data_IF_438325200495
#
_entry.id   IF_438325200495
#
_cell.length_a   1.000
_cell.length_b   1.000
_cell.length_c   1.000
_cell.angle_alpha   90.00
_cell.angle_beta   90.00
_cell.angle_gamma   90.00
#
_symmetry.space_group_name_H-M   'P 1'
#
loop_
_entity.id
_entity.type
_entity.pdbx_description
1 polymer ?
#
# COMPACT_ATOMS: atom_id res chain seq x y z
N UNK A 1 26.15 -2.03 -2.16
CA UNK A 1 25.32 -0.20 -2.20
C UNK A 1 24.12 -0.24 -2.04
N UNK A 2 23.24 1.04 -1.26
CA UNK A 2 22.28 1.52 -0.70
C UNK A 2 21.39 2.11 -1.85
N UNK A 3 20.44 0.43 -1.83
CA UNK A 3 19.50 0.78 -3.80
C UNK A 3 19.04 1.92 -3.41
N UNK A 4 18.83 2.99 -4.60
CA UNK A 4 18.41 3.89 -5.21
C UNK A 4 16.84 3.50 -4.80
N UNK A 5 15.52 3.84 -3.49
CA UNK A 5 14.49 4.15 -3.55
C UNK A 5 13.93 5.18 -4.67
N UNK A 6 12.39 5.28 -5.06
CA UNK A 6 11.87 6.18 -5.75
C UNK A 6 11.71 7.34 -4.61
N UNK A 7 11.36 7.08 -3.54
CA UNK A 7 11.77 8.57 -2.42
C UNK A 7 13.29 9.21 -2.23
N UNK A 8 14.21 8.47 -2.73
CA UNK A 8 15.59 8.67 -2.86
C UNK A 8 16.06 9.50 -3.76
N UNK A 9 15.15 9.43 -5.24
CA UNK A 9 15.13 9.95 -6.53
C UNK A 9 14.45 11.17 -6.48
N UNK A 10 13.37 11.18 -5.73
CA UNK A 10 12.56 12.28 -5.46
C UNK A 10 13.13 13.14 -4.38
N UNK A 11 13.57 12.94 -3.60
CA UNK A 11 14.33 13.65 -2.46
C UNK A 11 15.95 14.42 -3.31
N UNK A 12 16.35 13.54 -4.32
CA UNK A 12 17.39 14.18 -5.35
C UNK A 12 17.05 14.90 -6.10
N UNK A 13 15.88 15.01 -6.83
CA UNK A 13 15.09 15.73 -7.49
C UNK A 13 14.67 17.06 -6.52
N UNK A 14 14.26 17.11 -5.58
CA UNK A 14 14.46 17.89 -4.19
C UNK A 14 14.89 18.90 -4.08
N UNK A 15 16.66 18.48 -4.24
CA UNK A 15 17.44 18.68 -4.30
C UNK A 15 17.88 19.15 -2.16
N UNK A 16 17.16 17.67 -1.37
CA UNK A 16 17.49 18.13 0.12
C UNK A 16 16.42 19.14 0.56
N UNK A 17 15.48 19.08 -0.03
CA UNK A 17 14.26 20.41 0.45
C UNK A 17 13.78 19.48 1.24
N UNK A 18 12.78 19.99 2.47
CA UNK A 18 11.59 19.29 2.41
C UNK A 18 10.52 19.88 2.13
N UNK A 19 10.02 19.05 1.05
CA UNK A 19 9.07 19.37 -0.35
C UNK A 19 7.28 19.51 0.44
N UNK A 20 6.34 20.53 0.53
CA UNK A 20 5.49 20.34 0.90
C UNK A 20 4.66 19.20 -0.02
N UNK A 21 3.82 18.59 1.06
CA UNK A 21 2.61 17.78 0.25
C UNK A 21 1.84 18.38 -1.00
N UNK A 22 1.73 19.63 -1.23
CA UNK A 22 1.31 20.80 -2.26
C UNK A 22 2.67 20.26 -3.59
N UNK A 23 3.79 19.89 -3.00
CA UNK A 23 4.56 19.68 -4.13
C UNK A 23 4.65 18.42 -4.70
N UNK A 24 4.32 17.23 -3.62
CA UNK A 24 3.87 15.79 -4.27
C UNK A 24 2.75 16.10 -4.93
N UNK A 25 1.75 16.26 -4.32
CA UNK A 25 0.35 16.33 -5.03
C UNK A 25 0.52 16.92 -6.59
N UNK A 26 1.15 18.14 -6.38
CA UNK A 26 1.39 18.74 -7.89
C UNK A 26 2.08 18.02 -8.88
N UNK A 27 3.60 16.60 -8.41
CA UNK A 27 3.74 16.22 -9.38
C UNK A 27 3.38 15.03 -9.60
N UNK A 28 2.31 14.50 -8.59
CA UNK A 28 1.34 13.71 -9.75
C UNK A 28 0.54 13.97 -10.05
N UNK A 29 -0.45 15.11 -9.89
CA UNK A 29 -1.12 15.61 -10.85
C UNK A 29 -0.73 15.89 -12.30
N UNK A 30 0.62 15.87 -11.99
CA UNK A 30 1.36 16.05 -13.80
C UNK A 30 1.49 14.57 -14.24
N UNK A 31 2.16 13.20 -13.28
CA UNK A 31 2.09 12.17 -13.48
C UNK A 31 0.76 11.34 -13.93
N UNK A 32 -0.38 11.88 -13.74
CA UNK A 32 -1.46 10.75 -13.28
C UNK A 32 -2.81 11.76 -13.79
N UNK A 33 -3.13 12.01 -15.11
CA UNK A 33 -4.29 12.50 -14.63
C UNK A 33 -5.61 11.70 -13.99
N UNK A 34 -5.69 12.87 -13.17
CA UNK A 34 -7.35 11.85 -12.08
C UNK A 34 -7.79 10.47 -12.79
N UNK A 35 -6.81 9.65 -12.67
CA UNK A 35 -7.46 8.25 -12.48
C UNK A 35 -8.08 7.72 -11.25
N UNK A 36 -9.44 7.85 -11.24
CA UNK A 36 -10.17 7.08 -10.29
C UNK A 36 -9.78 5.56 -10.23
N UNK A 37 -9.91 5.54 -8.53
CA UNK A 37 -9.39 4.12 -7.98
C UNK A 37 -10.09 2.84 -8.88
N UNK A 38 -11.39 3.07 -9.22
CA UNK A 38 -12.40 2.37 -10.18
C UNK A 38 -12.02 1.98 -11.02
N UNK A 39 -10.97 3.13 -12.05
CA UNK A 39 -10.12 3.09 -12.78
C UNK A 39 -9.28 2.16 -13.08
N UNK A 40 -8.47 2.08 -12.02
CA UNK A 40 -7.22 1.56 -12.04
C UNK A 40 -7.33 -0.03 -11.34
N UNK A 41 -8.48 0.04 -11.02
CA UNK A 41 -8.96 -1.46 -10.63
C UNK A 41 -9.20 -1.98 -12.13
N UNK A 42 -9.61 -1.56 -12.89
CA UNK A 42 -10.51 -1.93 -13.86
C UNK A 42 -8.95 -2.57 -15.22
N UNK A 43 -7.79 -1.34 -15.24
CA UNK A 43 -6.61 -0.94 -16.28
C UNK A 43 -5.82 -1.92 -15.42
N UNK A 44 -5.81 -2.39 -14.45
CA UNK A 44 -4.27 -2.51 -13.86
C UNK A 44 -4.38 -4.02 -13.80
N UNK A 45 -2.77 -4.22 -13.27
CA UNK A 45 -2.77 -5.92 -13.41
C UNK A 45 -3.21 -6.29 -11.75
N UNK A 46 -4.35 -7.02 -12.21
CA UNK A 46 -5.49 -7.75 -10.46
C UNK A 46 -4.81 -9.07 -10.51
N UNK A 47 -5.41 -9.17 -8.84
CA UNK A 47 -5.05 -10.90 -8.47
C UNK A 47 -6.46 -11.19 -7.87
N UNK A 48 -6.54 -12.48 -7.61
CA UNK A 48 -7.99 -12.46 -6.86
C UNK A 48 -7.72 -12.86 -5.35
N UNK A 49 -6.17 -13.15 -4.91
CA UNK A 49 -5.69 -12.82 -3.73
C UNK A 49 -5.10 -11.93 -3.15
N UNK A 50 -5.28 -11.25 -1.71
CA UNK A 50 -4.08 -10.32 -1.53
C UNK A 50 -2.77 -10.59 -1.43
N UNK A 51 -1.95 -9.56 -2.15
CA UNK A 51 -0.37 -9.79 -2.20
C UNK A 51 0.18 -9.44 -0.72
N UNK A 52 0.66 -10.41 -0.26
CA UNK A 52 1.79 -9.67 0.71
C UNK A 52 2.86 -9.39 0.26
N UNK A 53 3.28 -8.59 1.41
CA UNK A 53 4.66 -7.85 1.10
C UNK A 53 4.29 -6.93 0.13
N UNK A 54 3.04 -6.60 -1.02
CA UNK A 54 3.02 -5.72 -2.07
C UNK A 54 1.79 -5.05 -1.15
N UNK A 55 1.19 -3.67 -2.11
CA UNK A 55 0.59 -3.00 -1.34
C UNK A 55 -0.91 -2.94 -2.66
N UNK A 56 -1.88 -3.65 -1.93
CA UNK A 56 -3.38 -3.71 -2.67
C UNK A 56 -4.37 -2.66 -2.30
N UNK A 57 -4.65 -2.60 -3.84
CA UNK A 57 -6.16 -1.47 -3.52
C UNK A 57 -7.30 -2.66 -4.35
N UNK A 58 -8.27 -1.84 -3.38
CA UNK A 58 -9.62 -2.64 -3.91
C UNK A 58 -11.03 -2.18 -3.21
N UNK A 59 -11.84 -2.79 -4.10
CA UNK A 59 -13.08 -2.23 -3.47
C UNK A 59 -13.40 -2.83 -2.16
N UNK A 60 -14.16 -2.28 -0.99
CA UNK A 60 -14.01 -2.81 0.28
C UNK A 60 -16.03 -1.67 0.60
N UNK A 61 -16.88 -3.36 1.38
CA UNK A 61 -18.00 -2.34 1.86
C UNK A 61 -18.16 -2.90 3.05
N UNK A 62 -17.57 -2.70 4.43
CA UNK A 62 -18.04 -3.54 5.85
C UNK A 62 -19.07 -3.60 6.00
N UNK A 63 -19.39 -4.76 6.64
CA UNK A 63 -21.01 -5.74 7.55
C UNK A 63 -21.61 -4.99 7.71
N UNK A 64 -21.25 -3.81 8.71
CA UNK A 64 -22.00 -2.53 9.25
C UNK A 64 -22.13 -1.18 8.37
N UNK A 65 -21.52 -1.01 7.46
CA UNK A 65 -21.17 0.21 6.64
C UNK A 65 -22.07 1.16 7.28
N UNK A 66 -23.25 1.11 7.35
CA UNK A 66 -24.73 1.72 7.64
C UNK A 66 -24.48 2.26 8.90
N UNK A 67 -23.70 1.96 9.92
CA UNK A 67 -23.69 2.21 11.19
C UNK A 67 -22.29 3.08 11.06
N UNK A 68 -21.28 2.56 10.50
CA UNK A 68 -19.76 3.80 10.41
C UNK A 68 -20.07 4.69 10.40
N UNK A 69 -19.71 5.58 10.97
CA UNK A 69 -19.31 6.90 10.59
C UNK A 69 -18.71 7.57 9.57
N UNK A 70 -17.63 6.84 9.29
CA UNK A 70 -16.58 6.90 8.13
C UNK A 70 -15.95 5.10 7.82
N UNK A 71 -15.64 5.26 6.23
CA UNK A 71 -14.87 4.15 6.72
C UNK A 71 -14.61 4.13 4.93
N UNK A 72 -13.39 3.23 4.98
CA UNK A 72 -12.87 3.86 3.07
C UNK A 72 -13.42 2.59 2.34
N UNK A 73 -13.92 3.24 0.70
CA UNK A 73 -14.26 2.22 0.04
C UNK A 73 -13.54 2.07 -0.98
N UNK A 74 -12.09 2.64 -0.89
CA UNK A 74 -10.99 2.02 -1.81
C UNK A 74 -9.70 1.40 -1.07
N UNK A 75 -9.61 0.53 0.05
CA UNK A 75 -8.41 0.44 0.37
C UNK A 75 -7.52 0.51 0.15
N UNK A 76 -6.38 1.05 0.30
CA UNK A 76 -4.79 1.05 -0.05
C UNK A 76 -4.08 0.33 1.20
N UNK A 77 -4.07 -1.04 0.83
CA UNK A 77 -3.13 -1.74 1.95
C UNK A 77 -2.22 -2.76 1.73
N UNK A 78 -1.67 -2.46 3.13
CA UNK A 78 -0.50 -3.56 2.74
C UNK A 78 -0.66 -4.72 3.52
N UNK A 79 -1.16 -6.49 3.37
CA UNK A 79 -1.46 -6.94 4.63
C UNK A 79 -0.25 -8.15 5.04
N UNK A 80 -0.31 -7.96 6.52
CA UNK A 80 0.63 -8.63 7.11
C UNK A 80 0.15 -9.72 7.97
N UNK A 81 -1.11 -9.72 7.73
CA UNK A 81 -1.42 -11.62 8.96
C UNK A 81 -2.86 -11.73 8.27
N UNK A 82 -2.72 -13.41 7.80
CA UNK A 82 -4.20 -13.95 7.14
C UNK A 82 -4.82 -14.17 8.11
N UNK A 83 -5.66 -14.80 7.53
CA UNK A 83 -7.11 -15.35 8.10
C UNK A 83 -8.26 -15.97 7.31
N UNK A 84 -8.57 -16.95 8.01
CA UNK A 84 -9.07 -18.03 6.79
C UNK A 84 -10.25 -17.52 6.20
N UNK A 85 -11.18 -16.21 6.37
CA UNK A 85 -12.12 -15.47 6.14
C UNK A 85 -11.67 -14.19 6.03
N UNK A 86 -10.32 -14.25 5.47
CA UNK A 86 -9.94 -12.30 5.06
C UNK A 86 -8.35 -12.11 5.15
N UNK A 87 -8.05 -11.07 5.53
CA UNK A 87 -6.52 -10.73 6.57
C UNK A 87 -7.02 -9.63 7.30
N UNK A 88 -5.43 -9.46 7.96
CA UNK A 88 -4.88 -7.93 8.70
C UNK A 88 -4.34 -7.23 8.11
N UNK A 89 -4.43 -5.84 7.39
CA UNK A 89 -3.61 -4.88 7.22
C UNK A 89 -3.67 -3.72 7.62
N UNK A 90 -2.19 -3.04 7.05
CA UNK A 90 -2.17 -1.69 7.47
C UNK A 90 -3.01 -0.63 6.54
N UNK A 91 -4.05 0.09 6.37
CA UNK A 91 -4.38 0.94 5.93
C UNK A 91 -3.74 2.61 5.27
N UNK A 92 -3.01 2.98 4.10
CA UNK A 92 -2.69 3.90 4.42
C UNK A 92 -3.75 5.10 4.02
N UNK A 93 -5.44 4.99 3.68
CA UNK A 93 -6.23 6.09 3.74
C UNK A 93 -6.50 6.91 5.16
N UNK A 94 -6.28 5.83 6.11
CA UNK A 94 -6.59 6.41 7.43
C UNK A 94 -5.31 7.24 8.07
N UNK A 95 -4.31 7.62 7.01
CA UNK A 95 -3.28 8.89 7.24
C UNK A 95 -3.34 9.68 6.70
N UNK A 96 -2.92 10.83 7.25
CA UNK A 96 -2.48 11.95 6.44
C UNK A 96 -1.36 11.61 5.34
N UNK A 97 -1.55 12.39 4.37
CA UNK A 97 -0.26 12.46 3.18
C UNK A 97 1.05 11.99 3.95
N UNK A 98 1.45 13.09 4.72
CA UNK A 98 2.77 12.63 5.61
C UNK A 98 3.03 11.68 5.71
N UNK A 99 1.96 11.31 6.66
CA UNK A 99 2.22 10.14 7.51
C UNK A 99 2.30 8.84 6.57
N UNK A 100 1.40 9.00 5.90
CA UNK A 100 1.55 7.52 4.31
C UNK A 100 3.40 7.74 4.12
N UNK A 101 4.00 8.84 3.70
CA UNK A 101 5.36 8.96 2.89
C UNK A 101 6.32 8.39 3.97
N UNK A 102 5.93 9.31 5.24
CA UNK A 102 6.69 8.75 6.31
C UNK A 102 6.63 7.12 6.97
N UNK A 103 5.43 6.50 6.90
CA UNK A 103 5.34 4.94 6.97
C UNK A 103 5.65 4.06 5.91
N UNK A 104 5.80 4.60 4.85
CA UNK A 104 6.33 3.95 3.57
C UNK A 104 7.95 3.98 2.95
N UNK A 105 8.59 5.40 3.95
CA UNK A 105 9.90 5.55 3.92
C UNK A 105 10.47 4.22 5.39
N UNK A 106 9.35 4.23 6.19
CA UNK A 106 10.41 3.42 7.19
C UNK A 106 10.19 1.68 7.08
N UNK A 107 9.11 1.61 6.42
CA UNK A 107 8.80 0.41 5.95
C UNK A 107 9.41 -0.15 4.46
N UNK A 108 10.25 0.52 3.70
CA UNK A 108 11.36 0.09 2.77
C UNK A 108 12.82 -0.20 3.42
N UNK A 109 12.90 0.20 5.09
CA UNK A 109 14.13 -0.56 5.75
C UNK A 109 13.78 -2.06 5.90
N UNK A 110 12.19 -2.98 5.49
CA UNK A 110 12.69 -4.22 4.99
C UNK A 110 12.19 -4.59 3.33
N UNK A 111 12.59 -3.75 2.70
CA UNK A 111 12.41 -4.42 1.32
C UNK A 111 13.26 -5.59 1.22
N UNK A 112 13.15 -6.56 0.69
CA UNK A 112 13.56 -8.16 0.88
C UNK A 112 13.25 -8.81 -0.85
N UNK A 113 14.09 -9.51 -1.52
CA UNK A 113 14.05 -10.23 -2.56
C UNK A 113 12.75 -11.52 -2.51
N UNK A 114 11.99 -11.17 -3.59
CA UNK A 114 11.17 -11.79 -3.23
C UNK A 114 10.87 -13.66 -3.42
N UNK A 115 11.85 -14.46 -3.81
CA UNK A 115 12.13 -15.56 -3.34
C UNK A 115 12.44 -16.27 -2.15
N UNK A 116 13.41 -14.88 -1.59
CA UNK A 116 13.85 -14.75 0.12
C UNK A 116 12.45 -15.09 0.86
N UNK A 117 11.23 -14.05 0.66
CA UNK A 117 10.35 -13.66 1.55
C UNK A 117 9.45 -15.20 1.22
N UNK A 118 9.01 -14.93 0.67
CA UNK A 118 7.88 -16.07 0.11
C UNK A 118 8.46 -17.32 -0.41
N UNK A 119 8.76 -17.92 0.37
CA UNK A 119 9.27 -20.03 0.50
C UNK A 119 7.83 -20.78 -0.34
N UNK A 120 6.95 -19.88 -0.28
CA UNK A 120 5.49 -20.60 -0.56
C UNK A 120 4.59 -19.70 -1.95
N UNK A 121 4.64 -20.25 -3.22
CA UNK A 121 4.56 -20.40 -4.04
C UNK A 121 4.81 -20.37 -5.23
N UNK A 122 4.48 -21.49 -6.24
CA UNK A 122 4.93 -22.25 -7.68
C UNK A 122 4.13 -21.12 -8.83
N UNK A 123 5.14 -20.57 -9.51
CA UNK A 123 4.09 -20.53 -11.08
C UNK A 123 3.53 -19.01 -11.24
N UNK A 124 3.69 -17.81 -11.00
CA UNK A 124 3.41 -16.66 -11.65
C UNK A 124 4.80 -15.59 -11.71
N UNK A 125 4.56 -14.63 -12.75
CA UNK A 125 5.32 -13.64 -12.91
C UNK A 125 5.81 -12.40 -11.43
N UNK A 126 6.40 -13.17 -10.86
CA UNK A 126 6.57 -12.77 -9.41
C UNK A 126 7.28 -11.37 -9.60
N UNK A 127 6.96 -10.01 -8.43
CA UNK A 127 7.41 -9.08 -8.28
C UNK A 127 8.92 -9.64 -7.89
N UNK A 128 9.93 -8.88 -8.17
CA UNK A 128 11.22 -9.42 -7.52
C UNK A 128 11.15 -8.73 -6.59
N UNK A 129 11.15 -7.84 -5.69
CA UNK A 129 10.99 -7.17 -4.31
C UNK A 129 10.10 -7.06 -3.93
N UNK A 130 9.68 -7.38 -2.33
CA UNK A 130 8.42 -7.34 -1.21
C UNK A 130 8.90 -6.83 -0.34
N UNK A 131 7.97 -6.27 0.68
CA UNK A 131 8.15 -5.50 1.95
C UNK A 131 8.35 -6.86 2.76
N UNK A 132 9.28 -7.02 3.54
CA UNK A 132 9.89 -8.38 4.32
C UNK A 132 9.42 -8.10 5.77
N UNK A 133 8.30 -7.48 6.27
CA UNK A 133 8.38 -7.44 7.83
C UNK A 133 7.09 -8.16 8.04
N UNK A 134 7.01 -8.30 9.60
CA UNK A 134 6.21 -9.00 10.84
C UNK A 134 5.85 -7.36 11.52
N UNK A 135 4.47 -7.99 11.87
CA UNK A 135 4.21 -6.76 12.33
C UNK A 135 4.44 -6.10 14.09
N UNK A 136 5.19 -7.05 14.63
CA UNK A 136 6.11 -6.82 15.69
C UNK A 136 7.01 -5.59 15.60
N UNK A 137 7.57 -5.81 14.66
CA UNK A 137 8.30 -4.65 13.74
C UNK A 137 8.70 -3.29 13.44
N UNK A 138 6.63 -3.25 13.94
CA UNK A 138 6.51 -1.57 13.00
C UNK A 138 5.71 -1.22 13.90
N UNK A 139 5.12 -2.12 14.96
CA UNK A 139 3.83 -2.05 15.74
C UNK A 139 4.06 -1.02 16.61
N UNK A 140 5.73 -0.22 17.09
CA UNK A 140 5.90 0.93 17.96
C UNK A 140 5.93 2.08 17.49
N UNK A 141 5.32 2.35 15.65
CA UNK A 141 4.91 3.37 14.97
C UNK A 141 3.92 4.49 15.54
N UNK A 142 4.10 5.37 16.04
CA UNK A 142 2.86 6.12 16.98
C UNK A 142 1.92 6.35 16.33
N UNK A 143 0.50 5.95 16.09
CA UNK A 143 -0.46 6.23 15.21
C UNK A 143 -1.11 5.02 14.32
N UNK A 144 -0.32 4.12 13.85
CA UNK A 144 0.20 2.86 13.38
C UNK A 144 -1.07 1.91 13.51
N UNK A 145 -1.81 1.61 15.05
CA UNK A 145 -2.74 0.49 15.61
C UNK A 145 -3.69 0.79 15.00
N UNK A 146 -3.86 2.48 14.96
CA UNK A 146 -5.08 3.12 14.58
C UNK A 146 -5.49 2.48 12.78
N UNK A 147 -4.57 2.58 11.66
CA UNK A 147 -4.89 2.30 10.87
C UNK A 147 -4.84 0.59 10.32
N UNK A 148 -4.53 -0.07 11.18
CA UNK A 148 -5.08 -1.75 11.19
C UNK A 148 -6.34 -2.13 11.12
N UNK A 149 -6.83 -2.77 10.26
CA UNK A 149 -8.58 -3.06 10.27
C UNK A 149 -7.82 -4.39 9.14
N UNK A 150 -9.23 -5.54 10.08
CA UNK A 150 -9.66 -6.72 9.80
C UNK A 150 -10.37 -6.48 8.30
N UNK A 151 -9.69 -6.94 7.12
CA UNK A 151 -10.71 -6.89 5.68
C UNK A 151 -11.46 -8.52 5.56
N UNK A 152 -12.36 -9.06 6.16
CA UNK A 152 -13.56 -10.25 5.41
C UNK A 152 -13.29 -10.16 3.95
N UNK A 153 -13.17 -11.28 3.69
CA UNK A 153 -12.99 -12.01 1.59
C UNK A 153 -14.67 -11.81 1.56
N UNK A 154 -15.64 -11.70 2.35
CA UNK A 154 -17.09 -11.90 1.96
C UNK A 154 -17.41 -10.19 1.51
N UNK A 155 -16.61 -9.40 1.95
CA UNK A 155 -17.08 -7.78 2.08
C UNK A 155 -16.14 -7.29 0.90
N UNK A 156 -15.48 -7.93 0.41
CA UNK A 156 -14.84 -7.50 -0.96
C UNK A 156 -15.26 -7.71 -2.23
N UNK A 157 -15.26 -6.47 -3.17
CA UNK A 157 -16.18 -6.40 -4.56
C UNK A 157 -15.57 -6.25 -5.44
N UNK A 158 -14.14 -6.47 -5.43
CA UNK A 158 -12.84 -6.31 -6.75
C UNK A 158 -12.04 -7.26 -6.34
N UNK A 159 -11.45 -7.90 -7.62
CA UNK A 159 -9.84 -8.41 -7.49
C UNK A 159 -9.06 -7.47 -6.83
N UNK A 160 -8.03 -7.65 -6.47
CA UNK A 160 -6.47 -6.69 -5.66
C UNK A 160 -5.73 -6.18 -6.72
N UNK A 161 -6.01 -4.87 -6.85
CA UNK A 161 -4.70 -4.29 -7.73
C UNK A 161 -3.66 -4.47 -7.31
N UNK A 162 -2.34 -5.43 -7.69
CA UNK A 162 -1.49 -5.26 -7.27
C UNK A 162 -0.18 -4.08 -7.91
N UNK A 163 0.31 -3.35 -6.29
CA UNK A 163 1.14 -2.34 -6.83
C UNK A 163 2.19 -2.73 -6.24
N UNK A 164 3.18 -2.68 -6.85
CA UNK A 164 4.79 -3.28 -6.94
C UNK A 164 5.30 -2.07 -6.34
N UNK A 165 6.60 -1.96 -5.36
CA UNK A 165 7.42 -1.28 -4.34
C UNK A 165 7.52 -0.21 -4.97
N UNK A 166 8.01 0.02 -6.53
CA UNK A 166 8.16 1.19 -7.36
C UNK A 166 7.02 2.11 -7.63
N UNK A 167 5.68 1.31 -7.87
CA UNK A 167 4.49 2.20 -7.55
C UNK A 167 4.06 2.78 -6.17
N UNK A 168 4.51 1.66 -5.28
CA UNK A 168 4.21 2.44 -3.75
C UNK A 168 3.92 4.32 -3.57
N UNK A 169 5.03 4.86 -4.27
CA UNK A 169 5.00 5.94 -3.93
C UNK A 169 4.12 6.88 -4.27
N UNK A 170 3.92 6.55 -5.69
CA UNK A 170 2.86 7.02 -6.22
C UNK A 170 1.28 6.67 -5.69
N UNK A 171 1.34 5.33 -5.24
CA UNK A 171 -0.19 5.28 -4.64
C UNK A 171 -0.07 5.51 -3.31
N UNK A 172 0.43 5.81 -2.11
CA UNK A 172 0.38 6.48 -1.04
C UNK A 172 -0.35 7.91 -1.18
N UNK A 173 0.06 8.42 -2.67
CA UNK A 173 -0.34 10.40 -2.35
C UNK A 173 -1.89 10.47 -2.97
N UNK A 174 -2.62 8.90 -3.29
CA UNK A 174 -3.95 8.77 -3.94
C UNK A 174 -4.96 9.71 -2.87
#
# INVERSE_FOLDING_TARGET
>A
MAKDTIFKRLRAEADGRELSVQWYRSKIRALAPRISAQRMLEQGKTTVKPNYGLMNLFWYKPIHAAKLSYYDVFPLVIPFKYHRNGFTGINFHYLSIPMRVALLERLQGFEQDAETYRQDEFGNQLDKEVLGFRWQEIIGMRGLKKTVHRYRAKYVYSNFLKIGIHDMAAAVLL
#
